data_IF_627898651132
#
_entry.id   IF_627898651132
#
_cell.length_a   1.000
_cell.length_b   1.000
_cell.length_c   1.000
_cell.angle_alpha   90.00
_cell.angle_beta   90.00
_cell.angle_gamma   90.00
#
_symmetry.space_group_name_H-M   'P 1'
#
loop_
_entity.id
_entity.type
_entity.pdbx_description
1 polymer ?
#
# COMPACT_ATOMS: atom_id res chain seq x y z
N UNK A 1 -31.44 -5.32 -11.46
CA UNK A 1 -31.11 -5.58 -13.25
C UNK A 1 -32.44 -5.35 -13.37
N UNK A 2 -32.51 -4.39 -14.62
CA UNK A 2 -33.96 -3.72 -15.08
C UNK A 2 -34.14 -5.06 -16.35
N UNK A 3 -34.43 -5.96 -16.24
CA UNK A 3 -35.30 -7.53 -16.92
C UNK A 3 -35.81 -7.17 -18.32
N UNK A 4 -36.68 -5.97 -18.06
CA UNK A 4 -37.30 -5.27 -19.31
C UNK A 4 -36.31 -5.16 -20.66
N UNK A 5 -35.11 -4.58 -20.01
CA UNK A 5 -34.29 -3.87 -20.90
C UNK A 5 -32.72 -4.82 -21.37
N UNK A 6 -32.90 -5.66 -20.45
CA UNK A 6 -31.78 -6.52 -20.36
C UNK A 6 -30.50 -5.40 -19.75
N UNK A 7 -30.37 -4.74 -19.14
CA UNK A 7 -29.43 -4.07 -18.61
C UNK A 7 -29.17 -3.98 -17.43
N UNK A 8 -27.99 -3.91 -16.48
CA UNK A 8 -28.05 -3.25 -15.21
C UNK A 8 -28.12 -1.81 -14.47
N UNK A 9 -29.29 -1.70 -14.41
CA UNK A 9 -29.58 -0.87 -13.51
C UNK A 9 -29.77 -0.56 -12.19
N UNK A 10 -29.57 0.59 -11.64
CA UNK A 10 -29.78 0.68 -10.40
C UNK A 10 -30.42 2.17 -9.90
N UNK A 11 -30.71 1.97 -9.16
CA UNK A 11 -31.34 3.68 -9.13
C UNK A 11 -30.68 4.38 -7.72
N UNK A 12 -29.46 4.02 -7.39
CA UNK A 12 -28.70 4.17 -6.32
C UNK A 12 -27.29 3.42 -6.58
N UNK A 13 -26.70 3.52 -7.11
CA UNK A 13 -25.44 3.36 -6.64
C UNK A 13 -24.46 3.01 -5.76
N UNK A 14 -25.33 3.18 -4.71
CA UNK A 14 -24.63 3.30 -2.86
C UNK A 14 -25.84 2.36 -1.96
N UNK A 15 -26.92 1.86 -2.65
CA UNK A 15 -27.89 0.99 -2.41
C UNK A 15 -27.41 -0.59 -2.01
N UNK A 16 -25.95 -0.95 -2.98
CA UNK A 16 -25.73 -2.15 -2.98
C UNK A 16 -25.48 -2.84 -1.43
N UNK A 17 -24.77 -2.21 -0.61
CA UNK A 17 -24.62 -2.76 0.82
C UNK A 17 -26.10 -3.75 1.48
N UNK A 18 -27.24 -3.55 0.61
CA UNK A 18 -28.66 -3.76 1.05
C UNK A 18 -29.34 -4.49 -0.18
N UNK A 19 -29.22 -4.77 -1.26
CA UNK A 19 -29.89 -5.42 -2.56
C UNK A 19 -29.33 -6.91 -2.32
N UNK A 20 -28.28 -7.12 -2.31
CA UNK A 20 -27.39 -8.42 -2.50
C UNK A 20 -27.04 -8.31 -4.02
N UNK A 21 -27.09 -7.37 -4.83
CA UNK A 21 -26.47 -7.46 -6.19
C UNK A 21 -24.72 -7.31 -6.25
N UNK A 22 -23.97 -7.79 -7.41
CA UNK A 22 -22.76 -7.59 -7.78
C UNK A 22 -22.67 -6.58 -8.91
N UNK A 23 -21.71 -5.33 -8.69
CA UNK A 23 -21.73 -4.61 -9.96
C UNK A 23 -20.50 -5.33 -10.49
N UNK A 24 -19.73 -6.23 -10.27
CA UNK A 24 -18.78 -6.81 -11.24
C UNK A 24 -19.14 -7.77 -12.26
N UNK A 25 -20.56 -8.32 -11.94
CA UNK A 25 -20.74 -8.88 -12.72
C UNK A 25 -19.72 -10.39 -12.44
N UNK A 26 -19.50 -10.98 -11.04
CA UNK A 26 -18.55 -11.90 -10.97
C UNK A 26 -17.62 -11.86 -11.26
N UNK A 27 -17.03 -10.71 -11.77
CA UNK A 27 -15.26 -10.75 -11.81
C UNK A 27 -14.90 -11.32 -10.58
N UNK A 28 -13.59 -12.12 -10.51
CA UNK A 28 -12.97 -11.94 -9.27
C UNK A 28 -11.72 -11.34 -8.85
N UNK A 29 -11.29 -11.16 -7.85
CA UNK A 29 -10.67 -10.34 -7.84
C UNK A 29 -9.09 -10.90 -7.98
N UNK A 30 -8.07 -10.06 -8.65
CA UNK A 30 -6.93 -10.81 -9.09
C UNK A 30 -5.56 -9.95 -8.19
N UNK A 31 -4.95 -10.43 -7.80
CA UNK A 31 -3.37 -10.32 -8.05
C UNK A 31 -2.08 -10.71 -8.84
N UNK A 32 -1.12 -10.08 -9.29
CA UNK A 32 -0.58 -9.83 -9.95
C UNK A 32 1.23 -9.49 -9.87
N UNK A 33 1.82 -10.49 -9.99
CA UNK A 33 3.49 -10.73 -9.57
C UNK A 33 3.77 -9.75 -11.17
N UNK A 34 4.43 -8.60 -10.80
CA UNK A 34 5.16 -7.66 -11.30
C UNK A 34 6.66 -8.38 -11.64
N UNK A 35 6.78 -9.34 -12.97
CA UNK A 35 8.15 -10.11 -13.70
C UNK A 35 9.58 -8.94 -14.14
N UNK A 36 9.16 -7.49 -14.11
CA UNK A 36 9.97 -6.72 -14.87
C UNK A 36 9.43 -6.67 -16.12
N UNK A 37 10.07 -5.15 -16.47
CA UNK A 37 10.08 -5.32 -18.44
C UNK A 37 8.65 -4.88 -18.97
N UNK A 38 7.57 -4.85 -17.74
CA UNK A 38 5.98 -4.63 -18.03
C UNK A 38 5.36 -5.89 -18.12
N UNK A 39 5.75 -6.95 -17.82
CA UNK A 39 5.55 -8.28 -17.74
C UNK A 39 4.50 -8.39 -16.02
N UNK A 40 3.31 -9.39 -16.27
CA UNK A 40 2.64 -9.56 -14.99
C UNK A 40 2.55 -11.04 -15.16
N UNK A 41 2.65 -11.20 -13.94
CA UNK A 41 1.18 -13.22 -13.83
C UNK A 41 0.61 -13.11 -12.66
N UNK A 42 -0.64 -13.22 -13.45
CA UNK A 42 -1.69 -13.63 -12.44
C UNK A 42 -1.55 -14.92 -11.64
N UNK A 43 -0.99 -14.13 -9.87
CA UNK A 43 -0.91 -14.96 -9.25
C UNK A 43 -1.90 -15.59 -7.93
N UNK A 44 -2.86 -14.88 -8.18
CA UNK A 44 -4.42 -15.06 -7.56
C UNK A 44 -4.63 -15.71 -6.69
N UNK A 45 -4.71 -17.15 -7.66
CA UNK A 45 -5.15 -18.70 -6.95
C UNK A 45 -3.19 -19.10 -5.69
N UNK A 46 -2.57 -18.78 -6.34
CA UNK A 46 -1.14 -19.34 -5.48
C UNK A 46 -1.50 -18.22 -3.72
N UNK A 47 -1.19 -16.94 -4.11
CA UNK A 47 -1.49 -16.18 -2.79
C UNK A 47 -3.12 -16.78 -2.13
N UNK A 48 -3.80 -17.49 -2.42
CA UNK A 48 -5.10 -17.40 -1.79
C UNK A 48 -6.11 -16.15 -2.12
N UNK A 49 -5.64 -15.08 -2.86
CA UNK A 49 -6.48 -14.17 -3.10
C UNK A 49 -7.21 -14.17 -4.51
N UNK A 50 -7.70 -14.81 -4.90
CA UNK A 50 -8.66 -15.35 -6.02
C UNK A 50 -10.13 -15.53 -5.00
N UNK A 51 -10.76 -14.47 -5.06
CA UNK A 51 -12.24 -14.36 -4.73
C UNK A 51 -13.20 -13.78 -4.89
N UNK A 52 -14.59 -14.39 -5.42
CA UNK A 52 -15.45 -14.31 -5.66
C UNK A 52 -15.83 -13.20 -5.81
N UNK A 53 -15.67 -12.65 -4.71
CA UNK A 53 -16.49 -10.82 -3.59
C UNK A 53 -16.17 -9.79 -4.80
N UNK A 54 -17.35 -9.10 -4.22
CA UNK A 54 -16.77 -7.60 -5.35
C UNK A 54 -16.23 -6.50 -4.36
N UNK A 55 -15.25 -6.90 -4.50
CA UNK A 55 -13.87 -5.84 -3.44
C UNK A 55 -13.91 -4.79 -4.71
N UNK A 56 -13.82 -3.40 -3.60
CA UNK A 56 -13.64 -2.22 -4.60
C UNK A 56 -12.49 -1.27 -3.61
N UNK A 57 -12.56 -2.24 -2.26
CA UNK A 57 -11.56 -1.44 -1.30
C UNK A 57 -10.56 -2.41 -1.58
N UNK A 58 -9.10 -2.03 -1.83
CA UNK A 58 -7.88 -3.24 -0.81
C UNK A 58 -6.67 -1.87 -0.43
N UNK A 59 -5.90 -2.15 0.76
CA UNK A 59 -4.72 -1.25 1.53
C UNK A 59 -3.88 -2.46 1.99
N UNK A 60 -2.54 -2.18 1.31
CA UNK A 60 -1.42 -2.69 1.99
C UNK A 60 -0.92 -1.74 3.19
N UNK A 61 -0.94 -2.70 4.28
CA UNK A 61 -0.91 -2.19 5.29
C UNK A 61 0.11 -3.42 6.65
N UNK A 62 1.50 -3.48 6.72
CA UNK A 62 1.80 -4.01 7.78
C UNK A 62 1.06 -3.86 9.18
N UNK A 63 0.70 -4.69 9.75
CA UNK A 63 -0.56 -4.23 10.91
C UNK A 63 0.17 -5.27 12.11
N UNK A 64 0.96 -5.87 11.73
CA UNK A 64 1.57 -7.13 13.01
C UNK A 64 3.31 -6.32 12.96
N UNK A 65 3.72 -4.94 12.29
CA UNK A 65 4.53 -4.52 12.62
C UNK A 65 6.21 -5.78 12.36
N UNK A 66 5.82 -6.07 11.30
CA UNK A 66 7.07 -7.26 11.20
C UNK A 66 7.54 -6.58 9.56
N UNK A 67 7.29 -5.92 8.91
CA UNK A 67 7.97 -5.27 7.79
C UNK A 67 7.02 -6.62 6.80
N UNK A 68 6.09 -7.28 7.08
CA UNK A 68 5.46 -7.71 6.16
C UNK A 68 4.12 -7.29 5.59
N UNK A 69 3.48 -6.31 4.91
CA UNK A 69 2.47 -5.79 4.67
C UNK A 69 1.39 -6.77 4.66
N UNK A 70 0.33 -7.00 5.27
CA UNK A 70 -0.86 -7.43 4.97
C UNK A 70 -2.08 -6.88 3.71
N UNK A 71 -2.89 -8.13 3.13
CA UNK A 71 -3.83 -6.66 2.31
C UNK A 71 -5.23 -7.00 2.53
N UNK A 72 -5.28 -5.79 3.36
CA UNK A 72 -6.86 -5.66 3.66
C UNK A 72 -7.58 -5.71 2.88
N UNK A 73 -8.95 -6.20 2.80
CA UNK A 73 -10.06 -6.30 1.66
C UNK A 73 -11.23 -6.01 2.18
N UNK A 74 -11.82 -4.96 1.51
CA UNK A 74 -13.40 -5.27 1.85
C UNK A 74 -14.40 -5.40 0.57
N UNK A 75 -15.26 -6.08 0.64
CA UNK A 75 -16.41 -6.48 -0.27
C UNK A 75 -17.76 -4.96 -0.34
N UNK A 76 -18.01 -4.87 -1.38
CA UNK A 76 -19.37 -4.10 -1.46
C UNK A 76 -20.71 -5.30 -1.72
N UNK A 77 -21.67 -4.95 -0.73
CA UNK A 77 -22.81 -5.79 -0.64
C UNK A 77 -22.54 -5.93 0.77
N UNK A 78 -22.02 -5.82 1.76
CA UNK A 78 -21.65 -6.70 3.19
C UNK A 78 -20.89 -7.58 3.42
N UNK A 79 -20.66 -8.75 4.01
CA UNK A 79 -19.60 -9.43 4.02
C UNK A 79 -18.08 -9.42 5.58
N UNK A 80 -17.51 -10.31 5.48
CA UNK A 80 -16.42 -9.68 6.80
C UNK A 80 -15.77 -8.95 5.97
N UNK A 81 -14.66 -8.42 6.70
CA UNK A 81 -13.30 -7.85 6.51
C UNK A 81 -12.37 -8.88 5.72
N UNK A 82 -12.08 -8.90 4.77
CA UNK A 82 -11.09 -9.94 4.70
C UNK A 82 -9.44 -9.56 5.04
N UNK A 83 -8.63 -10.30 5.35
CA UNK A 83 -7.23 -9.74 6.11
C UNK A 83 -6.62 -11.22 5.03
N UNK A 84 -5.10 -10.95 4.34
CA UNK A 84 -4.02 -11.74 3.72
C UNK A 84 -3.28 -11.36 4.30
N UNK A 85 -3.34 -12.41 5.40
CA UNK A 85 -1.27 -12.66 6.05
C UNK A 85 -0.56 -12.66 5.16
N UNK A 86 0.44 -12.08 4.67
CA UNK A 86 1.71 -11.91 4.06
C UNK A 86 2.45 -12.74 4.34
N UNK A 87 2.77 -14.33 3.98
CA UNK A 87 3.50 -15.21 4.17
C UNK A 87 4.47 -16.19 3.20
N UNK A 88 5.10 -14.67 2.12
CA UNK A 88 6.29 -14.93 1.81
C UNK A 88 7.61 -15.10 2.87
N UNK A 89 8.79 -15.85 1.95
CA UNK A 89 9.85 -15.63 3.44
C UNK A 89 10.17 -14.28 3.38
N UNK A 90 10.31 -14.36 4.76
CA UNK A 90 10.53 -12.92 5.26
C UNK A 90 12.25 -12.58 4.64
N UNK A 91 12.15 -10.81 3.78
CA UNK A 91 13.05 -10.38 3.90
C UNK A 91 13.50 -8.85 4.88
N UNK A 92 14.80 -8.30 4.72
CA UNK A 92 14.74 -6.96 5.22
C UNK A 92 13.98 -6.35 4.09
N UNK A 93 13.90 -5.17 5.56
CA UNK A 93 12.65 -3.80 5.30
C UNK A 93 12.62 -2.43 5.84
N UNK A 94 12.08 -1.71 5.97
CA UNK A 94 12.36 -0.33 6.21
C UNK A 94 10.60 0.59 6.06
N UNK A 95 10.54 1.11 7.08
CA UNK A 95 9.53 1.87 7.32
C UNK A 95 9.39 3.00 7.81
N UNK A 96 9.27 3.81 6.67
CA UNK A 96 8.89 5.40 6.88
C UNK A 96 7.87 6.58 7.19
N UNK A 97 7.87 6.69 8.23
CA UNK A 97 6.90 7.57 8.83
C UNK A 97 7.61 9.87 8.73
N UNK A 98 6.97 10.23 8.25
CA UNK A 98 7.23 11.80 8.22
C UNK A 98 6.84 12.71 8.99
N UNK A 99 7.36 13.59 9.36
CA UNK A 99 7.36 14.97 10.08
C UNK A 99 7.45 15.86 9.45
N UNK A 100 6.34 16.93 8.85
CA UNK A 100 6.65 18.00 8.18
C UNK A 100 6.72 18.96 9.09
N UNK A 101 7.08 20.13 8.89
CA UNK A 101 7.23 21.37 9.65
C UNK A 101 6.97 22.30 8.83
N UNK A 102 7.42 22.67 7.73
CA UNK A 102 6.88 23.63 6.48
C UNK A 102 5.84 23.12 5.17
N UNK A 103 6.42 21.60 4.99
CA UNK A 103 5.09 20.85 4.55
C UNK A 103 3.86 20.55 5.65
N UNK A 104 2.82 20.09 5.26
CA UNK A 104 1.94 19.29 5.95
C UNK A 104 2.71 18.45 6.87
N UNK A 105 1.79 18.35 7.97
CA UNK A 105 2.51 17.98 9.50
C UNK A 105 2.75 16.14 8.71
N UNK A 106 2.12 15.08 7.86
CA UNK A 106 2.03 13.78 7.55
C UNK A 106 3.55 13.52 6.53
N UNK A 107 3.47 14.50 5.92
CA UNK A 107 4.56 14.56 4.52
C UNK A 107 3.49 14.30 3.37
N UNK A 108 2.42 14.46 3.28
CA UNK A 108 1.70 13.81 2.00
C UNK A 108 2.11 14.81 1.24
N UNK A 109 2.30 13.65 -0.13
CA UNK A 109 2.56 14.30 -1.60
C UNK A 109 4.47 14.19 -1.11
N UNK A 110 5.10 13.53 -0.38
CA UNK A 110 6.52 14.01 -0.34
C UNK A 110 7.09 12.59 -0.98
N UNK A 111 8.05 12.37 -1.95
CA UNK A 111 8.91 11.29 -2.35
C UNK A 111 9.70 10.84 -1.79
N UNK A 112 10.06 9.27 -1.47
CA UNK A 112 10.74 8.77 -0.72
C UNK A 112 11.48 8.07 -1.78
N UNK A 113 12.81 8.05 -1.80
CA UNK A 113 13.68 7.05 -2.61
C UNK A 113 14.88 6.17 -1.94
N UNK A 114 14.94 4.79 -1.58
CA UNK A 114 15.32 4.10 -0.80
C UNK A 114 16.20 3.27 -2.03
N UNK A 115 18.22 3.46 -1.92
CA UNK A 115 18.77 3.19 -2.42
C UNK A 115 19.51 2.28 -1.88
N UNK A 116 19.63 0.96 -2.01
CA UNK A 116 20.25 -0.22 -1.22
C UNK A 116 21.26 -0.87 -2.22
N UNK A 117 21.93 -1.69 -1.91
CA UNK A 117 22.72 -2.72 -3.55
C UNK A 117 22.22 -3.89 -3.93
N UNK A 118 21.05 -3.90 -3.33
CA UNK A 118 19.89 -4.73 -4.42
C UNK A 118 18.82 -3.61 -5.55
N UNK A 119 19.37 -2.50 -5.42
CA UNK A 119 18.87 -1.34 -6.37
C UNK A 119 17.76 -0.54 -5.56
N UNK A 120 17.26 0.36 -6.58
CA UNK A 120 16.50 1.58 -5.91
C UNK A 120 15.00 1.45 -5.70
N UNK A 121 14.02 1.72 -4.70
CA UNK A 121 12.65 1.85 -4.77
C UNK A 121 12.67 3.16 -4.62
N UNK A 122 11.11 3.50 -4.95
CA UNK A 122 10.77 4.82 -5.09
C UNK A 122 9.00 4.70 -4.21
N UNK A 123 8.53 5.44 -3.19
CA UNK A 123 7.42 5.82 -3.12
C UNK A 123 7.13 7.07 -2.91
N UNK A 124 5.69 7.10 -3.29
CA UNK A 124 5.14 8.41 -2.88
C UNK A 124 4.13 8.72 -1.52
N UNK A 125 4.42 9.22 -0.68
CA UNK A 125 3.70 9.14 0.25
C UNK A 125 2.37 9.80 0.12
N UNK A 126 1.15 9.18 -0.28
CA UNK A 126 0.03 9.41 -0.60
C UNK A 126 -0.98 8.30 -0.42
N UNK A 127 -1.51 8.80 1.18
CA UNK A 127 -2.74 7.52 2.09
C UNK A 127 -3.78 7.39 1.31
N UNK A 128 -4.41 8.25 1.00
CA UNK A 128 -5.55 7.95 -0.30
C UNK A 128 -5.57 6.92 -1.08
N UNK A 129 -6.09 5.63 -0.91
CA UNK A 129 -5.73 4.79 -1.74
C UNK A 129 -7.10 3.72 -2.35
N UNK A 130 -7.00 3.05 -3.58
CA UNK A 130 -8.58 2.92 -4.16
C UNK A 130 -9.65 3.25 -3.50
N UNK A 131 -11.16 2.71 -3.57
CA UNK A 131 -11.91 3.27 -3.44
C UNK A 131 -12.27 3.32 -2.03
N UNK A 132 -13.30 4.44 -1.62
CA UNK A 132 -13.45 4.94 -0.10
C UNK A 132 -12.42 4.08 1.18
N UNK A 133 -10.94 4.37 0.76
CA UNK A 133 -10.34 3.97 1.60
C UNK A 133 -9.31 4.60 2.07
N UNK A 134 -8.54 4.72 2.99
CA UNK A 134 -7.04 5.07 3.23
C UNK A 134 -6.12 4.29 4.58
N UNK A 135 -4.54 4.13 3.46
CA UNK A 135 -3.60 3.49 4.41
C UNK A 135 -2.92 4.40 5.37
N UNK A 136 -2.49 3.74 6.48
CA UNK A 136 -1.50 4.52 7.18
C UNK A 136 -0.67 5.07 6.06
N UNK A 137 -0.16 7.02 6.77
CA UNK A 137 0.78 7.36 5.85
C UNK A 137 1.85 7.28 6.50
N UNK A 138 2.52 6.18 5.87
CA UNK A 138 3.71 5.36 5.78
C UNK A 138 4.22 5.04 4.74
N UNK A 139 5.49 5.06 4.67
CA UNK A 139 5.91 4.37 2.95
C UNK A 139 6.73 2.78 3.58
N UNK A 140 6.43 2.03 3.30
CA UNK A 140 6.92 0.58 3.16
C UNK A 140 7.84 -0.07 2.29
N UNK A 141 8.89 -0.63 2.18
CA UNK A 141 10.25 -0.64 1.48
C UNK A 141 10.39 -2.15 2.18
N UNK A 142 10.68 -3.57 0.95
CA UNK A 142 10.69 -4.88 1.47
C UNK A 142 12.34 -4.22 0.38
N UNK A 143 13.60 -4.81 0.96
CA UNK A 143 14.93 -4.19 0.34
C UNK A 143 15.68 -5.92 0.34
N UNK A 144 14.90 -6.72 0.20
CA UNK A 144 15.25 -8.11 0.45
C UNK A 144 16.86 -8.30 1.13
N UNK A 145 17.67 -8.93 0.50
CA UNK A 145 18.97 -9.12 1.69
C UNK A 145 20.10 -7.89 2.49
N UNK A 146 19.55 -6.66 1.85
CA UNK A 146 20.26 -5.22 2.11
C UNK A 146 20.19 -4.77 3.35
N UNK A 147 21.23 -5.44 4.44
CA UNK A 147 21.59 -4.62 6.01
C UNK A 147 21.26 -3.05 6.33
N UNK A 148 22.08 -2.79 5.03
CA UNK A 148 21.98 -1.23 5.33
C UNK A 148 21.30 -0.63 3.94
N UNK A 149 20.50 0.67 4.01
CA UNK A 149 20.26 1.52 2.79
C UNK A 149 21.31 2.69 3.02
N UNK A 150 21.95 2.61 1.74
CA UNK A 150 23.53 3.54 1.25
C UNK A 150 22.99 4.98 1.27
N UNK A 151 21.56 5.11 0.82
CA UNK A 151 20.93 6.41 0.66
C UNK A 151 19.45 6.29 0.45
N UNK A 152 18.75 7.23 1.86
CA UNK A 152 17.53 7.38 1.81
C UNK A 152 17.31 8.55 1.53
N UNK A 153 16.47 9.47 0.42
CA UNK A 153 16.46 10.53 -0.15
C UNK A 153 14.72 11.27 0.32
N UNK A 154 14.53 11.77 1.31
CA UNK A 154 12.86 12.76 1.06
C UNK A 154 13.02 13.87 0.36
N UNK A 155 11.92 14.13 -0.66
CA UNK A 155 11.53 14.94 -1.26
C UNK A 155 10.46 15.50 -0.66
N UNK A 156 10.25 16.84 -0.17
CA UNK A 156 9.10 17.06 0.23
C UNK A 156 8.21 18.03 -0.17
N UNK A 157 7.47 18.65 0.00
CA UNK A 157 6.34 19.04 -1.07
C UNK A 157 6.72 20.65 -1.01
N UNK A 158 7.55 20.67 -0.07
CA UNK A 158 8.19 22.22 0.42
C UNK A 158 9.61 22.57 -0.72
N UNK A 159 9.56 21.39 -1.32
CA UNK A 159 10.60 21.40 -1.94
C UNK A 159 12.37 21.44 -1.26
N UNK A 160 12.13 21.41 -0.01
CA UNK A 160 13.10 20.64 1.07
C UNK A 160 13.39 19.53 0.17
N UNK A 161 14.65 18.54 0.77
CA UNK A 161 15.29 17.40 0.14
C UNK A 161 15.99 17.19 1.60
N UNK A 162 15.65 16.18 2.24
CA UNK A 162 16.54 15.57 3.43
C UNK A 162 17.07 14.27 2.69
N UNK A 163 18.44 14.07 2.81
CA UNK A 163 19.49 13.26 2.67
C UNK A 163 20.16 12.32 3.88
N UNK A 164 19.63 11.08 3.71
CA UNK A 164 20.08 10.01 4.85
C UNK A 164 20.86 9.28 4.26
N UNK A 165 22.47 8.78 4.91
CA UNK A 165 23.15 8.07 4.64
C UNK A 165 23.25 6.62 5.55
N UNK A 166 23.63 5.64 5.23
CA UNK A 166 23.70 4.34 6.32
C UNK A 166 23.00 4.24 6.97
N UNK A 167 21.30 3.97 6.69
CA UNK A 167 20.64 3.85 6.99
C UNK A 167 20.30 2.19 7.99
N UNK A 168 19.92 1.98 9.00
CA UNK A 168 19.65 0.31 9.74
C UNK A 168 18.77 -0.31 8.73
N UNK A 169 18.30 -1.48 8.15
CA UNK A 169 17.82 -1.99 8.21
C UNK A 169 16.54 -2.49 8.97
N UNK A 170 15.48 -3.12 9.03
CA UNK A 170 14.53 -4.01 9.72
C UNK A 170 13.99 -2.90 10.80
N UNK A 171 13.84 -1.51 10.99
CA UNK A 171 13.00 -0.73 11.18
C UNK A 171 12.01 0.13 11.15
N UNK A 172 11.19 0.95 12.14
CA UNK A 172 10.68 1.96 11.43
C UNK A 172 11.00 3.30 12.06
N UNK A 173 11.39 3.92 11.19
CA UNK A 173 11.92 5.36 11.49
C UNK A 173 11.20 6.63 11.08
N UNK A 174 11.26 7.42 11.57
CA UNK A 174 10.84 8.84 11.30
C UNK A 174 11.85 9.86 11.03
N UNK A 175 11.24 10.21 10.00
CA UNK A 175 12.18 11.60 9.44
C UNK A 175 11.28 13.38 9.48
N UNK A 176 12.05 13.73 10.23
CA UNK A 176 11.56 14.73 10.59
C UNK A 176 12.15 16.07 9.45
N UNK A 177 11.37 17.01 9.14
CA UNK A 177 11.53 17.97 7.69
C UNK A 177 12.31 19.36 8.38
N UNK A 178 12.31 19.62 9.60
CA UNK A 178 13.05 20.65 10.17
C UNK A 178 14.07 20.46 10.83
N UNK A 179 14.68 19.24 10.64
CA UNK A 179 15.99 19.36 11.12
C UNK A 179 16.95 18.03 10.39
N UNK A 180 16.08 17.47 9.67
CA UNK A 180 16.66 16.29 8.92
C UNK A 180 16.88 14.87 10.12
N UNK A 181 16.36 15.38 11.31
CA UNK A 181 16.65 14.34 12.39
C UNK A 181 15.66 13.15 12.29
N UNK A 182 16.23 11.73 12.62
CA UNK A 182 15.63 10.80 12.82
C UNK A 182 15.71 10.17 14.13
N UNK A 183 14.04 9.64 13.82
CA UNK A 183 13.46 9.09 15.48
C UNK A 183 13.30 7.41 15.21
N UNK A 184 13.54 6.54 15.93
CA UNK A 184 13.57 5.28 15.96
C UNK A 184 12.12 5.18 16.32
N UNK A 185 11.11 4.67 15.87
CA UNK A 185 9.66 4.32 16.30
C UNK A 185 9.85 3.13 16.75
N UNK A 186 10.06 1.87 16.33
CA UNK A 186 10.38 0.64 16.71
C UNK A 186 11.48 -0.15 15.79
#
# INVERSE_FOLDING_TARGET
MDEDKGEFWVGNPFAFSYVNENLSSFERNGSFLNLGDGDFVDMSYLTGTDNPGDARTVIGCDITRDGMPELILRQVGGGPLVVYENRFPKTNWLTVTLRGDKSNHFGIGSRIICETDSGTIQRELFPIVNFLSQAPSRAEFGIGNADIIKKLTVKWPSGHETILENVDSNRHIRVHEADDSIESVY
#
